data_IF_833890040851
#
_entry.id   IF_833890040851
#
_cell.length_a   1.000
_cell.length_b   1.000
_cell.length_c   1.000
_cell.angle_alpha   90.00
_cell.angle_beta   90.00
_cell.angle_gamma   90.00
#
_symmetry.space_group_name_H-M   'P 1'
#
loop_
_entity.id
_entity.type
_entity.pdbx_description
1 polymer ?
#
# COMPACT_ATOMS: atom_id res chain seq x y z
N UNK A 1 16.04 -31.08 -22.43
CA UNK A 1 16.25 -29.82 -22.10
C UNK A 1 15.57 -28.79 -23.43
N UNK A 2 14.70 -28.29 -22.23
CA UNK A 2 13.52 -27.51 -23.30
C UNK A 2 13.96 -25.83 -23.19
N UNK A 3 14.69 -25.32 -23.63
CA UNK A 3 15.09 -23.71 -24.01
C UNK A 3 13.69 -23.08 -24.03
N UNK A 4 13.31 -22.48 -22.76
CA UNK A 4 12.49 -21.34 -23.09
C UNK A 4 13.53 -19.84 -23.23
N UNK A 5 12.78 -19.50 -24.36
CA UNK A 5 13.29 -18.23 -24.57
C UNK A 5 13.40 -16.80 -23.50
N UNK A 6 14.70 -16.31 -23.57
CA UNK A 6 14.76 -15.31 -22.82
C UNK A 6 13.73 -14.45 -23.10
N UNK A 7 13.38 -13.26 -21.65
CA UNK A 7 13.51 -11.56 -21.99
C UNK A 7 12.28 -11.43 -22.82
N UNK A 8 11.38 -10.86 -22.64
CA UNK A 8 10.61 -9.67 -23.18
C UNK A 8 10.88 -8.15 -22.61
N UNK A 9 11.84 -7.54 -23.32
CA UNK A 9 11.99 -6.25 -22.82
C UNK A 9 11.10 -5.32 -22.62
N UNK A 10 10.88 -5.06 -21.14
CA UNK A 10 10.17 -3.98 -20.66
C UNK A 10 9.97 -2.47 -21.38
N UNK A 11 8.73 -2.45 -22.54
CA UNK A 11 8.17 -1.38 -22.82
C UNK A 11 8.63 -0.12 -22.08
N UNK A 12 9.58 1.20 -22.22
CA UNK A 12 9.99 2.21 -21.45
C UNK A 12 8.50 2.79 -21.12
N UNK A 13 7.20 2.84 -21.78
CA UNK A 13 6.38 3.48 -21.42
C UNK A 13 5.13 2.40 -20.79
N UNK A 14 5.62 0.89 -20.46
CA UNK A 14 4.53 0.12 -19.31
C UNK A 14 4.51 0.66 -17.90
N UNK A 15 3.23 1.19 -17.71
CA UNK A 15 2.63 1.53 -16.43
C UNK A 15 2.08 0.20 -15.53
N UNK A 16 2.92 0.11 -14.82
CA UNK A 16 2.40 -1.20 -14.00
C UNK A 16 1.59 -1.13 -13.17
N UNK A 17 0.32 -1.74 -13.10
CA UNK A 17 -0.76 -1.74 -12.09
C UNK A 17 -1.04 -2.58 -10.91
N UNK A 18 -1.26 -2.07 -9.81
CA UNK A 18 -1.53 -2.99 -8.68
C UNK A 18 -3.13 -2.70 -8.33
N UNK A 19 -3.42 -4.21 -8.34
CA UNK A 19 -5.00 -4.03 -7.69
C UNK A 19 -5.16 -4.49 -6.24
N UNK A 20 -5.56 -3.90 -5.34
CA UNK A 20 -5.67 -3.78 -4.08
C UNK A 20 -6.58 -4.05 -3.30
N UNK A 21 -6.70 -5.35 -2.15
CA UNK A 21 -7.86 -5.86 -1.76
C UNK A 21 -7.19 -5.67 -0.06
N UNK A 22 -8.35 -4.82 0.77
CA UNK A 22 -8.04 -5.03 2.45
C UNK A 22 -9.46 -5.64 2.83
N UNK A 23 -9.16 -5.80 3.94
CA UNK A 23 -10.38 -5.99 4.86
C UNK A 23 -11.39 -6.79 4.31
N UNK A 24 -10.90 -7.84 3.82
CA UNK A 24 -11.47 -8.95 3.08
C UNK A 24 -13.24 -9.68 3.76
N UNK A 25 -13.20 -9.67 5.28
CA UNK A 25 -14.44 -10.26 5.46
C UNK A 25 -15.18 -11.23 4.98
N UNK A 26 -14.88 -12.11 4.55
CA UNK A 26 -16.08 -12.87 3.58
C UNK A 26 -16.11 -12.64 1.86
N UNK A 27 -16.13 -11.06 1.93
CA UNK A 27 -16.19 -10.39 0.41
C UNK A 27 -15.09 -11.07 -0.68
N UNK A 28 -15.13 -12.17 -0.83
CA UNK A 28 -13.96 -12.24 -2.00
C UNK A 28 -14.83 -13.59 -2.23
N UNK A 29 -15.01 -13.93 -3.39
CA UNK A 29 -15.96 -15.22 -4.41
C UNK A 29 -15.21 -14.65 -6.16
N UNK A 30 -15.49 -15.85 -6.60
CA UNK A 30 -15.32 -16.08 -7.93
C UNK A 30 -16.16 -14.62 -9.04
N UNK A 31 -16.86 -13.72 -8.73
CA UNK A 31 -16.70 -12.43 -9.53
C UNK A 31 -15.68 -11.15 -9.25
N UNK A 32 -15.10 -11.78 -8.14
CA UNK A 32 -13.28 -11.00 -7.85
C UNK A 32 -12.05 -11.57 -8.59
N UNK A 33 -12.35 -13.02 -9.24
CA UNK A 33 -11.43 -13.54 -10.11
C UNK A 33 -11.76 -13.10 -11.37
N UNK A 34 -13.36 -13.31 -11.62
CA UNK A 34 -13.33 -12.76 -13.05
C UNK A 34 -13.03 -11.34 -13.51
N UNK A 35 -13.29 -10.52 -12.43
CA UNK A 35 -13.29 -8.73 -12.62
C UNK A 35 -11.57 -9.00 -12.77
N UNK A 36 -10.86 -9.60 -12.21
CA UNK A 36 -9.35 -9.54 -12.02
C UNK A 36 -8.67 -9.93 -13.23
N UNK A 37 -9.46 -10.87 -14.22
CA UNK A 37 -9.21 -11.57 -15.18
C UNK A 37 -9.42 -10.39 -16.83
N UNK A 38 -10.87 -9.63 -16.31
CA UNK A 38 -11.20 -8.34 -17.27
C UNK A 38 -10.51 -7.07 -16.71
N UNK A 39 -10.16 -6.69 -15.77
CA UNK A 39 -9.28 -5.59 -15.70
C UNK A 39 -7.85 -5.78 -16.16
N UNK A 40 -6.85 -6.87 -15.71
CA UNK A 40 -6.06 -7.45 -16.28
C UNK A 40 -5.08 -6.45 -15.45
N UNK A 41 -4.93 -6.36 -13.96
CA UNK A 41 -3.65 -5.43 -13.21
C UNK A 41 -2.61 -6.68 -13.42
N UNK A 42 -1.39 -6.11 -13.34
CA UNK A 42 -0.22 -6.78 -13.08
C UNK A 42 0.24 -7.70 -12.02
N UNK A 43 -0.38 -7.33 -10.86
CA UNK A 43 -0.50 -7.92 -9.78
C UNK A 43 -1.39 -7.65 -8.73
N UNK A 44 -1.78 -8.59 -7.49
CA UNK A 44 -2.88 -8.50 -6.45
C UNK A 44 -1.94 -8.52 -5.33
N UNK A 45 -2.40 -7.03 -4.29
CA UNK A 45 -2.13 -7.41 -2.71
C UNK A 45 -2.97 -7.48 -2.28
N UNK A 46 -3.00 -8.10 -0.94
CA UNK A 46 -3.77 -8.41 -0.28
C UNK A 46 -3.78 -7.80 1.41
N UNK A 47 -4.88 -7.15 2.41
CA UNK A 47 -3.66 -6.51 3.57
C UNK A 47 -5.11 -6.86 4.22
N UNK A 48 -5.02 -8.59 4.37
CA UNK A 48 -5.56 -9.37 5.80
C UNK A 48 -6.83 -9.08 6.13
N UNK A 49 -6.99 -9.67 6.86
CA UNK A 49 -8.79 -9.78 7.81
C UNK A 49 -9.55 -10.59 6.46
N UNK A 50 -9.32 -12.04 5.91
CA UNK A 50 -9.65 -12.57 5.15
C UNK A 50 -11.08 -13.22 5.64
N UNK A 51 -11.31 -13.74 6.88
CA UNK A 51 -12.31 -14.62 6.75
C UNK A 51 -12.30 -15.33 8.09
N UNK A 52 -12.03 -14.56 9.84
CA UNK A 52 -12.13 -15.10 11.10
C UNK A 52 -11.78 -16.64 10.98
N UNK A 53 -10.65 -16.58 10.65
CA UNK A 53 -9.52 -17.80 10.07
C UNK A 53 -10.54 -18.69 10.17
N UNK A 54 -11.33 -18.57 9.15
CA UNK A 54 -11.62 -20.11 8.18
C UNK A 54 -10.88 -19.51 6.93
N UNK A 55 -10.74 -20.91 5.92
CA UNK A 55 -10.06 -21.12 5.11
C UNK A 55 -10.30 -21.31 3.54
N UNK A 56 -11.71 -20.59 3.79
CA UNK A 56 -12.85 -20.23 2.53
C UNK A 56 -11.79 -19.38 1.42
N UNK A 57 -11.63 -18.39 1.69
CA UNK A 57 -11.01 -17.09 0.94
C UNK A 57 -9.19 -17.24 0.99
N UNK A 58 -8.16 -18.12 1.76
CA UNK A 58 -7.34 -18.41 1.45
C UNK A 58 -7.14 -19.46 0.35
N UNK A 59 -8.08 -20.51 0.44
CA UNK A 59 -8.17 -21.48 -1.05
C UNK A 59 -9.02 -20.51 -1.99
N UNK A 60 -9.45 -19.59 -1.81
CA UNK A 60 -10.15 -19.12 -3.46
C UNK A 60 -8.54 -17.86 -3.95
N UNK A 61 -7.36 -17.22 -3.09
CA UNK A 61 -6.56 -16.60 -3.60
C UNK A 61 -5.59 -17.45 -3.67
N UNK A 62 -6.04 -18.95 -3.50
CA UNK A 62 -4.74 -19.80 -4.18
C UNK A 62 -4.86 -20.41 -5.64
N UNK A 63 -6.43 -19.75 -6.34
CA UNK A 63 -6.28 -19.92 -7.24
C UNK A 63 -6.45 -18.80 -8.56
N UNK A 64 -5.93 -17.71 -8.02
CA UNK A 64 -5.42 -15.92 -8.66
C UNK A 64 -4.14 -16.33 -9.29
N UNK A 65 -4.77 -16.80 -10.72
CA UNK A 65 -3.94 -16.40 -11.56
C UNK A 65 -2.44 -15.56 -11.67
N UNK A 66 -2.84 -14.38 -11.72
CA UNK A 66 -2.16 -13.02 -11.44
C UNK A 66 -0.92 -13.07 -10.71
N UNK A 67 0.31 -13.01 -10.59
CA UNK A 67 1.36 -12.14 -9.02
C UNK A 67 0.85 -11.98 -8.16
N UNK A 68 1.05 -12.24 -6.68
CA UNK A 68 -0.09 -12.28 -5.85
C UNK A 68 0.97 -11.61 -4.40
N UNK A 69 0.66 -11.14 -3.68
CA UNK A 69 1.09 -11.01 -2.51
C UNK A 69 0.44 -10.98 -1.18
N UNK A 70 0.06 -11.40 0.08
CA UNK A 70 -1.22 -11.35 0.98
C UNK A 70 -0.01 -11.11 2.08
N UNK A 71 -0.81 -10.57 3.03
CA UNK A 71 -0.48 -10.23 4.51
C UNK A 71 -2.11 -10.52 5.51
N UNK A 72 -1.67 -11.64 6.44
CA UNK A 72 -2.58 -11.77 7.38
C UNK A 72 -2.88 -10.84 8.25
N UNK A 73 -4.19 -10.86 8.66
CA UNK A 73 -4.52 -9.76 9.52
C UNK A 73 -5.20 -10.18 10.94
N UNK A 74 -5.21 -9.13 12.02
CA UNK A 74 -6.07 -9.79 13.34
C UNK A 74 -6.99 -10.97 13.33
N UNK A 75 -7.98 -10.82 12.33
CA UNK A 75 -9.16 -11.42 12.70
C UNK A 75 -8.93 -12.99 11.67
N UNK A 76 -7.43 -12.83 10.79
CA UNK A 76 -6.97 -14.46 10.42
C UNK A 76 -6.77 -15.66 11.34
N UNK A 77 -6.65 -15.05 12.61
CA UNK A 77 -6.63 -16.14 13.45
C UNK A 77 -7.63 -16.50 14.08
N UNK A 78 -8.64 -16.16 13.77
CA UNK A 78 -10.41 -16.61 14.33
C UNK A 78 -10.45 -17.22 15.46
N UNK A 79 -9.72 -16.08 16.75
CA UNK A 79 -9.73 -16.29 17.94
C UNK A 79 -9.54 -17.28 18.35
N UNK A 80 -8.46 -17.80 17.85
CA UNK A 80 -8.14 -19.07 18.14
C UNK A 80 -6.26 -18.77 19.25
N UNK A 81 -6.36 -19.34 20.32
CA UNK A 81 -4.75 -19.03 20.95
C UNK A 81 -4.08 -19.47 20.86
N UNK A 82 -4.72 -21.17 20.24
CA UNK A 82 -3.46 -22.62 19.94
C UNK A 82 -2.88 -21.79 18.40
N UNK A 83 -3.13 -21.00 17.40
CA UNK A 83 -2.63 -20.61 16.83
C UNK A 83 -2.83 -21.66 15.38
N UNK A 84 -3.30 -23.07 15.41
CA UNK A 84 -3.92 -23.76 14.50
C UNK A 84 -4.65 -23.33 12.98
N UNK A 85 -5.42 -22.00 13.52
CA UNK A 85 -6.56 -22.16 12.67
C UNK A 85 -5.01 -20.82 12.20
N UNK A 86 -4.54 -20.26 12.38
CA UNK A 86 -3.18 -19.15 11.47
C UNK A 86 -2.53 -20.11 10.51
N UNK A 87 -1.98 -21.28 11.54
CA UNK A 87 -0.98 -22.20 10.58
C UNK A 87 -1.47 -23.17 9.65
N UNK A 88 -2.71 -23.01 9.52
CA UNK A 88 -3.58 -23.66 8.62
C UNK A 88 -3.90 -22.72 6.97
N UNK A 89 -4.05 -20.99 7.62
CA UNK A 89 -3.96 -20.25 6.91
C UNK A 89 -2.37 -19.91 5.99
N UNK A 90 -2.03 -20.06 6.66
CA UNK A 90 -0.45 -19.87 6.19
C UNK A 90 0.24 -20.70 4.80
N UNK A 91 -0.42 -22.36 5.57
CA UNK A 91 0.16 -23.13 4.65
C UNK A 91 -0.83 -23.45 3.68
N UNK A 92 -2.11 -22.91 3.49
CA UNK A 92 -2.70 -22.64 2.35
C UNK A 92 -2.65 -21.52 1.79
N UNK A 93 -1.95 -20.67 1.76
CA UNK A 93 -1.34 -19.16 1.11
C UNK A 93 0.11 -19.73 0.71
N UNK A 94 0.60 -20.70 1.47
CA UNK A 94 2.16 -20.66 1.16
C UNK A 94 2.96 -19.59 0.46
N UNK A 95 4.01 -19.45 -0.09
CA UNK A 95 4.50 -18.74 -0.30
C UNK A 95 3.26 -17.33 -0.69
N UNK A 96 2.34 -17.01 -1.22
CA UNK A 96 1.49 -15.85 -1.23
C UNK A 96 1.35 -15.47 -0.37
N UNK A 97 1.63 -15.62 0.91
CA UNK A 97 1.69 -14.86 2.26
C UNK A 97 2.96 -14.34 2.61
N UNK A 98 3.71 -13.01 2.72
CA UNK A 98 4.94 -12.70 3.07
C UNK A 98 5.41 -12.34 4.15
N UNK A 99 4.12 -11.88 4.91
CA UNK A 99 5.28 -11.73 6.41
C UNK A 99 6.14 -11.79 6.96
N UNK A 100 7.18 -10.78 7.37
CA UNK A 100 8.68 -10.76 7.43
C UNK A 100 9.09 -11.54 6.29
N UNK A 101 9.01 -11.71 5.43
CA UNK A 101 9.26 -12.65 3.88
C UNK A 101 9.18 -10.88 2.92
N UNK A 102 10.60 -11.33 1.66
CA UNK A 102 10.18 -10.78 0.64
C UNK A 102 9.82 -11.74 -0.54
N UNK A 103 8.70 -11.16 -0.88
CA UNK A 103 7.92 -11.53 -2.43
C UNK A 103 8.58 -10.70 -3.30
N UNK A 104 9.26 -11.24 -4.73
CA UNK A 104 9.92 -10.51 -5.60
C UNK A 104 9.06 -11.32 -6.42
N UNK A 105 7.84 -10.49 -7.42
CA UNK A 105 6.90 -10.67 -8.38
C UNK A 105 7.52 -10.56 -9.89
N UNK A 106 7.87 -11.61 -10.31
CA UNK A 106 8.19 -11.50 -11.72
C UNK A 106 7.43 -12.11 -12.56
N UNK A 107 7.24 -11.92 -13.84
CA UNK A 107 6.76 -10.30 -14.24
C UNK A 107 5.57 -10.12 -12.84
N UNK A 108 5.14 -8.91 -12.59
CA UNK A 108 5.94 -7.62 -13.74
C UNK A 108 7.27 -7.13 -13.19
N UNK A 109 7.99 -7.35 -12.01
CA UNK A 109 9.11 -6.56 -11.51
C UNK A 109 8.60 -5.86 -10.31
N UNK A 110 8.48 -5.95 -9.49
CA UNK A 110 8.25 -5.20 -7.97
C UNK A 110 8.61 -6.00 -7.12
N UNK A 111 9.22 -5.75 -6.05
CA UNK A 111 9.59 -6.29 -4.54
C UNK A 111 8.55 -5.91 -3.78
N UNK A 112 7.73 -7.17 -3.05
CA UNK A 112 7.31 -6.46 -1.95
C UNK A 112 7.32 -7.14 -0.46
N UNK A 113 7.24 -6.46 0.52
CA UNK A 113 7.81 -7.05 1.84
C UNK A 113 6.57 -7.12 2.72
N UNK A 114 6.08 -7.99 3.17
CA UNK A 114 5.41 -8.11 4.37
C UNK A 114 5.70 -7.73 5.85
N UNK A 115 5.07 -6.97 6.32
CA UNK A 115 4.76 -6.27 8.06
C UNK A 115 4.62 -7.80 8.70
N UNK A 116 4.78 -7.46 10.22
CA UNK A 116 4.29 -8.35 11.04
C UNK A 116 2.75 -9.01 10.45
N UNK A 117 2.40 -10.33 10.86
CA UNK A 117 1.37 -10.40 10.08
C UNK A 117 0.46 -10.62 12.03
N UNK A 118 -0.92 -10.92 11.50
CA UNK A 118 -1.60 -11.05 12.53
C UNK A 118 -1.76 -9.90 13.34
N UNK A 119 -1.37 -8.92 13.34
CA UNK A 119 -1.16 -7.54 14.12
C UNK A 119 -3.14 -6.99 14.34
N UNK A 120 -3.09 -6.28 15.42
CA UNK A 120 -4.32 -5.71 15.92
C UNK A 120 -3.78 -4.06 16.27
N UNK A 121 -2.79 -3.77 15.76
CA UNK A 121 -2.03 -2.33 15.69
C UNK A 121 -1.92 -1.85 17.67
N UNK A 122 -1.83 -0.49 17.75
CA UNK A 122 -1.92 -0.46 18.95
C UNK A 122 -0.34 -0.30 19.89
N UNK A 123 0.63 0.01 18.75
CA UNK A 123 1.81 0.41 19.05
C UNK A 123 2.71 -1.51 18.52
N UNK A 124 2.98 -2.18 19.52
CA UNK A 124 3.82 -3.36 19.49
C UNK A 124 3.09 -4.66 20.30
N UNK A 125 1.86 -5.17 19.96
CA UNK A 125 0.78 -6.10 20.43
C UNK A 125 1.10 -7.10 19.50
N UNK A 126 1.43 -8.16 19.95
CA UNK A 126 1.71 -9.52 19.85
C UNK A 126 0.64 -10.75 20.76
N UNK A 127 -0.07 -11.16 19.13
CA UNK A 127 -1.48 -11.84 19.87
C UNK A 127 -1.18 -13.53 20.54
N UNK A 128 -1.86 -14.27 21.35
CA UNK A 128 -1.09 -15.23 21.52
C UNK A 128 -1.22 -16.09 20.59
N UNK A 129 -1.97 -16.30 19.28
CA UNK A 129 -1.90 -16.85 18.25
C UNK A 129 -0.95 -16.70 17.43
N UNK A 130 -0.22 -15.51 17.22
CA UNK A 130 0.73 -15.52 16.53
C UNK A 130 2.11 -15.65 17.54
N UNK A 131 1.84 -15.38 18.87
CA UNK A 131 3.00 -16.12 19.73
C UNK A 131 3.27 -17.59 19.28
N UNK A 132 2.20 -18.71 19.23
CA UNK A 132 2.11 -19.67 19.06
C UNK A 132 2.90 -20.22 17.98
N UNK A 133 2.27 -19.78 16.44
CA UNK A 133 2.83 -19.82 15.56
C UNK A 133 4.06 -19.45 15.32
N UNK A 134 4.86 -18.54 15.83
CA UNK A 134 5.80 -17.45 15.35
C UNK A 134 7.14 -17.53 16.26
N UNK A 135 6.42 -18.40 17.51
CA UNK A 135 7.26 -18.30 19.06
C UNK A 135 7.32 -16.61 19.30
N UNK A 136 8.21 -16.50 20.36
CA UNK A 136 8.66 -14.95 21.05
C UNK A 136 9.52 -14.18 20.15
N UNK A 137 9.09 -12.69 20.24
CA UNK A 137 10.30 -12.03 19.22
C UNK A 137 9.51 -10.68 19.69
N UNK A 138 10.03 -9.69 20.26
CA UNK A 138 10.21 -8.73 20.30
C UNK A 138 10.33 -7.39 18.95
N UNK A 139 10.15 -6.07 20.04
CA UNK A 139 9.77 -4.89 18.77
C UNK A 139 10.77 -4.90 17.31
N UNK A 140 12.25 -4.63 17.83
CA UNK A 140 13.44 -4.71 17.02
C UNK A 140 13.31 -5.21 16.51
N UNK A 141 13.45 -7.14 16.89
CA UNK A 141 13.07 -8.31 15.98
C UNK A 141 12.13 -8.33 14.70
N UNK A 142 11.03 -7.61 15.55
CA UNK A 142 10.32 -7.64 13.72
C UNK A 142 10.61 -6.46 13.44
N UNK A 143 10.88 -5.47 13.61
CA UNK A 143 11.62 -4.13 13.06
C UNK A 143 12.51 -4.72 11.95
N UNK A 144 13.65 -5.50 12.17
CA UNK A 144 14.54 -5.95 11.40
C UNK A 144 14.02 -6.77 10.39
N UNK A 145 13.59 -7.94 10.58
CA UNK A 145 13.37 -9.09 9.88
C UNK A 145 12.08 -8.28 8.48
N UNK A 146 11.35 -7.35 8.92
CA UNK A 146 10.98 -6.75 7.97
C UNK A 146 12.02 -5.47 6.96
N UNK A 147 13.04 -5.06 7.73
CA UNK A 147 14.37 -4.00 7.15
C UNK A 147 14.97 -5.14 6.41
N UNK A 148 15.43 -5.77 6.92
CA UNK A 148 16.36 -7.36 6.24
C UNK A 148 15.99 -7.88 4.86
N UNK A 149 14.27 -7.72 5.15
CA UNK A 149 13.92 -8.48 3.95
C UNK A 149 13.59 -7.06 2.98
N UNK A 150 13.36 -6.11 3.50
CA UNK A 150 13.30 -5.21 2.07
C UNK A 150 14.98 -4.90 1.38
N UNK A 151 15.95 -4.53 2.42
CA UNK A 151 17.53 -4.62 1.73
C UNK A 151 17.68 -6.14 1.00
N UNK A 152 17.34 -7.04 1.49
CA UNK A 152 17.57 -8.47 0.50
C UNK A 152 16.86 -8.23 -0.86
N UNK A 153 15.74 -7.02 -1.56
CA UNK A 153 15.23 -7.37 -2.33
C UNK A 153 16.11 -6.26 -2.98
N UNK A 154 16.04 -7.24 -4.83
CA UNK A 154 16.66 -6.26 -5.97
C UNK A 154 16.47 -4.47 -5.98
N UNK A 155 17.39 -3.85 -5.82
CA UNK A 155 17.63 -2.38 -5.92
C UNK A 155 16.90 -1.58 -6.80
N UNK A 156 17.24 -2.28 -7.81
CA UNK A 156 16.14 -2.02 -8.79
C UNK A 156 14.78 -1.80 -9.12
N UNK A 157 14.06 -2.56 -8.25
CA UNK A 157 12.81 -2.64 -7.95
C UNK A 157 12.32 -1.74 -7.38
N UNK A 158 11.06 -1.09 -7.61
CA UNK A 158 10.27 -0.37 -7.00
C UNK A 158 9.78 -1.51 -5.06
N UNK A 159 9.70 -0.68 -4.16
CA UNK A 159 9.72 -1.51 -2.80
C UNK A 159 8.61 -1.23 -2.42
N UNK A 160 7.96 -2.28 -2.49
CA UNK A 160 6.18 -1.64 -1.22
C UNK A 160 6.20 -2.63 0.20
N UNK A 161 5.97 -2.05 1.19
CA UNK A 161 5.70 -2.73 2.06
C UNK A 161 4.25 -3.11 2.07
N UNK A 162 3.85 -4.45 2.46
CA UNK A 162 2.64 -4.73 2.55
C UNK A 162 2.21 -5.08 4.24
N UNK A 163 1.20 -4.40 4.81
CA UNK A 163 0.37 -4.52 6.23
C UNK A 163 -0.62 -4.68 6.35
N UNK A 164 -0.99 -5.25 7.73
CA UNK A 164 -2.48 -5.27 7.67
C UNK A 164 -2.74 -4.37 8.71
N UNK A 165 -1.95 -4.21 9.79
CA UNK A 165 -1.79 -2.26 10.26
C UNK A 165 -1.10 -1.48 9.56
N UNK A 166 -1.35 -0.28 9.33
CA UNK A 166 -0.35 0.81 9.14
C UNK A 166 0.48 1.31 10.35
N UNK A 167 1.77 2.57 10.19
CA UNK A 167 2.40 2.53 11.10
C UNK A 167 2.24 3.20 11.97
N UNK A 168 2.63 3.53 13.14
CA UNK A 168 2.36 4.69 14.63
C UNK A 168 2.93 5.79 13.43
N UNK A 169 2.27 7.24 13.94
CA UNK A 169 2.39 8.30 13.61
C UNK A 169 1.43 9.12 12.35
N UNK A 170 0.67 8.00 12.36
CA UNK A 170 -0.60 8.29 11.30
C UNK A 170 -2.54 8.49 12.30
N UNK A 171 -2.40 8.64 13.57
CA UNK A 171 -3.02 7.75 13.58
C UNK A 171 -3.70 9.45 15.03
N UNK A 172 -3.13 10.69 14.74
CA UNK A 172 -3.65 11.25 15.99
C UNK A 172 -5.26 11.74 16.38
N UNK A 173 -5.95 12.09 15.35
CA UNK A 173 -7.42 11.65 15.13
C UNK A 173 -7.79 10.86 14.47
N UNK A 174 -9.35 10.75 14.72
CA UNK A 174 -10.07 9.07 14.47
C UNK A 174 -10.69 9.13 12.66
N UNK A 175 -10.18 9.91 11.86
CA UNK A 175 -10.20 10.36 10.62
C UNK A 175 -9.02 10.04 10.01
N UNK A 176 -8.37 10.03 10.57
CA UNK A 176 -6.52 9.90 10.23
C UNK A 176 -6.56 8.17 10.00
N UNK A 177 -5.30 7.96 9.24
CA UNK A 177 -4.80 7.00 8.14
C UNK A 177 -4.99 5.77 9.33
N UNK A 178 -4.43 6.19 10.76
CA UNK A 178 -4.36 5.12 11.58
C UNK A 178 -4.66 5.48 12.99
N UNK A 179 -5.92 6.11 12.82
CA UNK A 179 -6.64 6.93 14.34
C UNK A 179 -7.46 5.90 15.28
N UNK A 180 -7.73 5.44 16.03
CA UNK A 180 -8.52 4.49 16.43
C UNK A 180 -10.25 5.04 16.54
N UNK A 181 -10.96 4.83 16.21
CA UNK A 181 -12.20 5.72 16.28
C UNK A 181 -13.71 4.50 16.64
N UNK A 182 -13.06 3.49 17.35
CA UNK A 182 -14.13 2.47 18.79
C UNK A 182 -14.22 2.73 19.81
N UNK A 183 -13.07 3.69 19.96
CA UNK A 183 -12.95 3.90 21.40
C UNK A 183 -12.55 5.53 21.90
N UNK A 184 -13.32 6.39 22.33
CA UNK A 184 -12.68 7.87 22.91
C UNK A 184 -11.43 7.46 24.26
N UNK A 185 -10.50 8.82 24.32
CA UNK A 185 -10.25 9.22 23.44
C UNK A 185 -9.63 9.13 22.13
N UNK A 186 -9.74 9.78 20.72
CA UNK A 186 -9.16 8.89 19.52
C UNK A 186 -7.35 8.91 20.27
N UNK A 187 -6.65 8.07 18.94
CA UNK A 187 -5.33 7.54 19.63
C UNK A 187 -4.66 7.20 18.36
N UNK A 188 -3.34 6.83 18.29
CA UNK A 188 -2.57 6.40 17.21
C UNK A 188 -2.71 5.00 17.41
N UNK A 189 -3.19 4.80 16.63
CA UNK A 189 -3.42 2.61 16.67
C UNK A 189 -2.39 1.81 15.84
N UNK A 190 -1.51 2.59 15.07
CA UNK A 190 -0.86 1.84 14.06
C UNK A 190 0.39 1.00 14.72
N UNK A 191 1.11 0.15 14.17
CA UNK A 191 2.23 -0.72 14.22
C UNK A 191 3.17 0.25 15.00
N UNK A 192 4.22 0.26 15.46
CA UNK A 192 5.36 0.73 16.25
C UNK A 192 6.39 0.00 15.45
N UNK A 193 6.64 -0.98 15.15
CA UNK A 193 7.59 -2.09 14.50
C UNK A 193 7.52 -1.52 13.26
N UNK A 194 6.46 -1.57 12.42
CA UNK A 194 6.40 -1.07 11.09
C UNK A 194 6.91 0.41 10.71
N UNK A 195 6.44 1.03 11.96
CA UNK A 195 7.32 2.41 11.59
C UNK A 195 8.50 2.56 12.03
N UNK A 196 9.25 1.61 12.74
CA UNK A 196 10.71 1.70 12.66
C UNK A 196 11.60 1.23 11.76
N UNK A 197 10.84 -0.12 11.20
CA UNK A 197 11.64 -0.31 9.79
C UNK A 197 11.30 0.42 8.51
N UNK A 198 10.59 1.66 8.21
CA UNK A 198 10.17 2.03 7.02
C UNK A 198 11.23 3.25 7.51
N UNK A 199 11.10 3.16 8.63
CA UNK A 199 12.71 5.02 9.51
C UNK A 199 13.93 4.20 8.99
N UNK A 200 13.87 2.80 9.26
CA UNK A 200 15.50 2.53 8.65
C UNK A 200 15.52 2.45 7.20
N UNK A 201 14.59 1.62 6.72
CA UNK A 201 14.55 1.49 5.14
C UNK A 201 14.52 2.92 4.20
N UNK A 202 13.77 3.47 4.83
CA UNK A 202 14.30 5.23 4.04
C UNK A 202 15.18 5.65 4.50
N UNK A 203 16.50 5.26 5.03
CA UNK A 203 17.64 5.43 5.25
C UNK A 203 18.80 5.21 4.12
N UNK A 204 18.27 3.69 3.31
CA UNK A 204 19.18 3.32 2.54
C UNK A 204 18.54 3.44 1.27
N UNK A 205 17.26 3.00 0.77
CA UNK A 205 16.88 2.72 -0.67
C UNK A 205 15.20 3.80 -0.39
N UNK A 206 14.92 3.78 -1.34
CA UNK A 206 13.52 4.63 -2.25
C UNK A 206 12.85 3.62 -1.34
N UNK A 207 11.42 3.78 -0.64
CA UNK A 207 10.21 3.41 -0.52
C UNK A 207 9.16 4.32 -0.79
N UNK A 208 8.67 3.94 -1.87
CA UNK A 208 7.89 4.80 -2.73
C UNK A 208 6.31 4.36 -2.19
N UNK A 209 5.52 2.86 -1.96
CA UNK A 209 4.43 2.62 -0.64
C UNK A 209 4.37 1.97 0.26
N UNK A 210 3.57 1.78 0.77
CA UNK A 210 2.96 1.45 2.30
C UNK A 210 1.98 1.11 2.25
N UNK A 211 1.26 -0.14 1.94
CA UNK A 211 -0.03 -0.87 1.77
C UNK A 211 -0.46 -1.03 2.79
N UNK A 212 -1.73 -0.74 3.75
CA UNK A 212 -1.86 -1.44 4.72
C UNK A 212 -3.51 -1.42 4.66
N UNK A 213 -4.45 -2.61 5.64
CA UNK A 213 -5.27 -2.13 5.61
C UNK A 213 -6.10 -2.05 7.47
N UNK A 214 -6.82 -2.85 7.77
CA UNK A 214 -7.30 -2.95 9.02
C UNK A 214 -8.38 -1.79 10.09
N UNK A 215 -7.74 -0.17 9.35
CA UNK A 215 -8.71 0.76 9.84
C UNK A 215 -9.58 1.42 8.80
N UNK A 216 -10.62 0.62 9.08
CA UNK A 216 -12.09 0.97 8.01
C UNK A 216 -12.63 2.14 7.25
N UNK A 217 -12.65 2.37 6.42
CA UNK A 217 -12.75 4.05 5.73
C UNK A 217 -14.14 4.54 6.48
N UNK A 218 -15.10 3.60 6.40
CA UNK A 218 -16.22 4.47 7.20
C UNK A 218 -16.10 4.19 8.75
N UNK A 219 -16.18 5.75 9.16
CA UNK A 219 -15.97 5.43 10.83
C UNK A 219 -17.21 5.10 11.43
N UNK A 220 -16.83 4.40 12.56
CA UNK A 220 -17.60 3.54 13.56
C UNK A 220 -19.03 4.93 14.04
N UNK A 221 -20.00 4.50 13.91
CA UNK A 221 -20.81 4.87 14.13
C UNK A 221 -21.51 6.23 13.05
N UNK A 222 -21.09 5.75 12.10
CA UNK A 222 -21.73 7.31 10.85
C UNK A 222 -20.78 8.25 11.27
N UNK A 223 -19.80 8.19 11.80
CA UNK A 223 -19.14 9.48 11.82
C UNK A 223 -17.99 10.33 10.79
N UNK A 224 -18.57 10.02 9.47
CA UNK A 224 -17.98 10.36 8.12
C UNK A 224 -16.75 9.54 7.88
N UNK A 225 -15.76 9.65 7.05
CA UNK A 225 -14.89 8.85 6.64
C UNK A 225 -13.34 9.27 6.94
N UNK A 226 -12.89 8.03 6.96
CA UNK A 226 -11.02 8.17 7.05
C UNK A 226 -10.26 8.51 5.91
N UNK A 227 -9.12 9.85 6.07
CA UNK A 227 -8.39 9.72 5.27
C UNK A 227 -7.73 8.51 4.89
N UNK A 228 -8.00 8.34 3.90
CA UNK A 228 -7.45 6.76 2.96
C UNK A 228 -5.61 6.89 2.39
N UNK A 229 -5.53 8.14 2.46
CA UNK A 229 -3.77 8.40 1.53
C UNK A 229 -2.85 9.46 2.16
N UNK A 230 -1.59 9.24 2.02
CA UNK A 230 -0.54 10.45 2.48
C UNK A 230 0.53 10.05 1.74
N UNK A 231 1.29 11.21 2.02
CA UNK A 231 3.21 10.91 1.10
C UNK A 231 3.53 11.87 2.39
N UNK A 232 5.02 11.29 2.84
CA UNK A 232 5.93 11.89 3.33
C UNK A 232 6.64 12.78 3.15
N UNK A 233 7.00 13.34 3.57
CA UNK A 233 8.24 14.03 3.53
C UNK A 233 9.38 14.03 2.38
N UNK A 234 9.72 12.17 2.61
CA UNK A 234 10.53 11.35 1.76
C UNK A 234 10.13 10.90 0.72
N UNK A 235 8.90 11.11 0.25
CA UNK A 235 8.22 10.55 -0.64
C UNK A 235 7.51 9.32 -0.51
N UNK A 236 7.15 8.48 0.41
CA UNK A 236 7.07 7.61 1.05
C UNK A 236 5.35 7.76 0.93
N UNK A 237 4.63 7.29 -0.37
CA UNK A 237 2.78 7.01 -0.41
C UNK A 237 2.61 6.27 0.83
N UNK A 238 1.33 6.37 1.42
CA UNK A 238 1.00 5.62 2.72
C UNK A 238 -0.62 5.25 1.93
N UNK A 239 -1.14 4.22 1.73
CA UNK A 239 -2.37 3.57 1.39
C UNK A 239 -2.87 2.82 2.26
N UNK A 240 -4.16 3.25 2.90
CA UNK A 240 -4.95 2.39 3.83
C UNK A 240 -6.23 1.57 2.51
N UNK A 241 -6.05 0.41 2.08
CA UNK A 241 -6.86 -0.64 1.33
C UNK A 241 -8.29 -1.17 2.41
N UNK A 242 -8.54 -0.86 3.23
CA UNK A 242 -9.48 -1.10 4.12
C UNK A 242 -10.74 -0.40 3.90
N UNK A 243 -11.67 -1.21 2.50
CA UNK A 243 -12.77 -0.30 2.29
C UNK A 243 -13.73 -1.34 3.01
N UNK A 244 -14.55 -1.31 3.72
CA UNK A 244 -15.43 -2.62 4.17
C UNK A 244 -16.87 -1.77 4.35
N UNK A 245 -17.93 -2.24 3.50
CA UNK A 245 -17.74 -3.21 2.76
C UNK A 245 -17.18 -3.52 1.68
N UNK A 246 -16.70 -3.89 0.71
CA UNK A 246 -15.91 -3.72 -0.22
C UNK A 246 -16.80 -4.62 -1.40
N UNK A 247 -17.69 -5.33 -1.37
CA UNK A 247 -19.16 -5.32 -2.28
C UNK A 247 -20.13 -4.97 -1.89
N UNK A 248 -21.12 -4.27 -2.85
CA UNK A 248 -22.14 -3.51 -2.70
C UNK A 248 -23.28 -3.43 -3.57
N UNK A 249 -24.09 -2.69 -3.39
CA UNK A 249 -25.03 -2.52 -4.80
C UNK A 249 -25.15 -1.10 -4.53
N UNK A 250 -25.17 -0.20 -5.92
CA UNK A 250 -26.02 1.26 -6.05
C UNK A 250 -26.88 1.40 -5.67
N UNK A 251 -28.01 3.20 -6.71
CA UNK A 251 -28.83 3.18 -6.38
C UNK A 251 -29.55 2.63 -7.75
N UNK A 252 -29.09 2.25 -8.33
CA UNK A 252 -29.22 1.54 -9.69
C UNK A 252 -29.69 0.02 -9.38
N UNK A 253 -29.26 -0.41 -8.73
CA UNK A 253 -29.19 -2.32 -8.23
C UNK A 253 -27.98 -2.58 -8.78
N UNK A 254 -27.16 -1.79 -9.59
CA UNK A 254 -26.17 -2.59 -9.92
C UNK A 254 -25.04 -2.91 -9.20
N UNK A 255 -24.37 -4.40 -9.18
CA UNK A 255 -23.22 -4.67 -8.00
C UNK A 255 -21.98 -4.34 -8.16
N UNK A 256 -20.93 -3.93 -7.28
CA UNK A 256 -20.20 -2.87 -6.80
C UNK A 256 -18.96 -4.19 -6.57
N UNK A 257 -18.29 -3.95 -6.59
CA UNK A 257 -16.88 -4.61 -6.33
C UNK A 257 -15.64 -3.33 -6.30
N UNK A 258 -15.11 -3.10 -5.26
CA UNK A 258 -13.85 -2.46 -4.92
C UNK A 258 -12.55 -2.68 -4.96
N UNK A 259 -11.18 -2.54 -5.59
CA UNK A 259 -10.25 -2.41 -5.46
C UNK A 259 -9.64 -1.14 -5.12
N UNK A 260 -8.63 -1.13 -4.28
CA UNK A 260 -7.49 0.01 -4.07
C UNK A 260 -7.19 -0.38 -5.12
N UNK A 261 -6.58 0.72 -6.35
CA UNK A 261 -5.61 0.89 -7.29
C UNK A 261 -4.61 1.96 -7.23
N UNK A 262 -3.45 0.89 -7.90
CA UNK A 262 -1.92 1.36 -8.15
C UNK A 262 -1.36 1.72 -8.85
N UNK A 263 -1.20 2.72 -9.39
CA UNK A 263 -0.40 3.07 -11.03
C UNK A 263 1.52 2.78 -10.59
N UNK A 264 2.47 2.79 -11.13
CA UNK A 264 3.93 2.71 -11.12
C UNK A 264 4.44 3.17 -12.66
N UNK A 265 5.17 4.10 -13.06
CA UNK A 265 5.94 4.05 -13.87
C UNK A 265 7.04 3.42 -14.25
N UNK A 266 7.62 3.28 -15.45
CA UNK A 266 8.82 1.96 -15.50
C UNK A 266 9.97 2.46 -14.84
N UNK A 267 9.95 3.98 -14.22
CA UNK A 267 11.28 4.13 -13.31
C UNK A 267 10.80 3.72 -11.61
N UNK A 268 9.48 2.71 -11.39
CA UNK A 268 9.46 2.41 -10.22
C UNK A 268 8.68 3.81 -9.31
N UNK A 269 8.38 4.98 -10.14
CA UNK A 269 7.67 6.29 -9.71
C UNK A 269 6.07 6.08 -9.16
N UNK A 270 5.54 6.41 -8.40
CA UNK A 270 3.69 6.10 -8.34
C UNK A 270 3.31 7.58 -9.10
N UNK A 271 2.76 6.82 -9.81
CA UNK A 271 1.86 7.51 -10.89
C UNK A 271 0.19 8.04 -10.39
N UNK A 272 0.05 7.06 -9.70
CA UNK A 272 -1.46 7.18 -9.24
C UNK A 272 -1.94 6.40 -8.07
N UNK A 273 -2.68 6.79 -6.98
CA UNK A 273 -3.35 6.19 -6.28
C UNK A 273 -4.85 6.54 -6.19
N UNK A 274 -5.58 5.56 -5.91
CA UNK A 274 -7.08 5.69 -6.41
C UNK A 274 -7.96 4.36 -5.70
N UNK A 275 -9.45 4.71 -5.37
CA UNK A 275 -10.14 3.48 -4.88
C UNK A 275 -11.28 3.74 -6.12
N UNK A 276 -11.38 2.29 -6.50
CA UNK A 276 -12.06 1.96 -7.69
C UNK A 276 -13.05 0.79 -7.73
N UNK A 277 -14.37 1.13 -8.04
CA UNK A 277 -15.36 0.47 -8.10
C UNK A 277 -15.67 0.39 -9.17
N UNK A 278 -15.80 -1.06 -9.56
CA UNK A 278 -16.62 -2.32 -11.17
C UNK A 278 -18.03 -2.45 -10.45
N UNK A 279 -18.09 -2.71 -12.02
CA UNK A 279 -19.39 -3.50 -11.98
C UNK A 279 -19.06 -5.19 -12.65
N UNK A 280 -19.93 -6.06 -12.00
CA UNK A 280 -20.10 -7.10 -12.68
C UNK A 280 -19.60 -7.49 -13.77
N UNK A 281 -19.29 -6.49 -14.82
CA UNK A 281 -19.41 -6.76 -16.29
C UNK A 281 -17.56 -5.84 -16.40
N UNK A 282 -16.93 -5.76 -15.44
CA UNK A 282 -15.43 -5.04 -15.49
C UNK A 282 -15.27 -2.82 -15.65
N UNK A 283 -16.81 -3.29 -16.32
CA UNK A 283 -16.68 -1.73 -16.13
C UNK A 283 -16.37 -0.63 -14.83
N UNK A 284 -15.68 0.61 -15.07
CA UNK A 284 -15.28 1.08 -13.72
C UNK A 284 -16.70 2.01 -13.65
N UNK A 285 -16.86 1.73 -12.51
CA UNK A 285 -18.66 2.76 -12.13
C UNK A 285 -18.07 4.03 -11.13
N UNK A 286 -17.12 4.20 -10.63
CA UNK A 286 -16.50 4.78 -9.24
C UNK A 286 -15.55 5.23 -9.38
N UNK A 287 -14.79 6.23 -9.44
CA UNK A 287 -13.20 6.46 -8.88
C UNK A 287 -13.17 7.50 -7.98
N UNK A 288 -12.38 7.67 -7.13
CA UNK A 288 -12.29 8.55 -5.95
C UNK A 288 -10.56 8.13 -6.27
N UNK A 289 -10.01 9.04 -6.84
CA UNK A 289 -8.59 9.88 -6.90
C UNK A 289 -8.10 10.60 -5.68
N UNK A 290 -7.17 9.72 -5.24
CA UNK A 290 -6.76 9.95 -3.91
C UNK A 290 -5.23 10.46 -4.08
N UNK A 291 -4.30 10.38 -5.46
CA UNK A 291 -3.56 11.17 -5.39
C UNK A 291 -3.07 10.99 -6.76
N UNK A 292 -2.10 12.17 -8.03
CA UNK A 292 -1.92 11.74 -8.84
C UNK A 292 -0.64 12.70 -9.17
N UNK A 293 0.00 11.58 -9.42
CA UNK A 293 1.72 12.59 -9.99
C UNK A 293 1.44 13.91 -11.12
N UNK A 294 2.00 14.81 -10.86
CA UNK A 294 1.81 16.27 -11.59
C UNK A 294 2.53 15.80 -12.65
N UNK A 295 1.80 16.20 -13.99
CA UNK A 295 2.19 16.18 -15.60
C UNK A 295 3.95 16.35 -15.43
N UNK A 296 4.46 15.72 -15.94
CA UNK A 296 5.96 15.84 -16.83
C UNK A 296 6.51 17.38 -16.85
N UNK A 297 7.26 17.78 -15.91
CA UNK A 297 7.12 19.36 -16.78
C UNK A 297 8.24 18.90 -18.15
N UNK A 298 7.40 19.42 -18.82
CA UNK A 298 8.02 20.36 -20.25
C UNK A 298 9.12 20.14 -20.00
N UNK A 299 10.44 19.62 -20.29
CA UNK A 299 11.98 19.71 -21.02
C UNK A 299 11.80 21.12 -21.59
N UNK A 300 11.03 21.48 -22.66
CA UNK A 300 11.47 22.23 -23.15
C UNK A 300 10.60 23.68 -22.94
N UNK A 301 10.31 23.62 -21.55
CA UNK A 301 9.63 24.89 -21.06
C UNK A 301 10.70 25.43 -20.37
N UNK A 302 11.80 25.19 -20.05
CA UNK A 302 12.54 25.85 -19.16
C UNK A 302 14.07 26.79 -20.16
N UNK A 303 13.77 26.69 -21.18
CA UNK A 303 14.40 27.05 -22.45
C UNK A 303 14.02 28.69 -22.50
N UNK A 304 12.77 29.39 -22.37
CA UNK A 304 12.25 30.74 -22.40
C UNK A 304 12.62 31.49 -21.28
N UNK A 305 13.84 31.74 -20.90
CA UNK A 305 14.17 33.29 -20.23
C UNK A 305 14.47 33.96 -21.18
N UNK A 306 13.66 35.00 -20.76
CA UNK A 306 13.70 36.30 -21.76
C UNK A 306 15.59 36.61 -21.37
N UNK A 307 15.78 37.18 -22.40
CA UNK A 307 16.94 38.03 -22.20
C UNK A 307 16.75 39.48 -21.97
N UNK A 308 17.39 39.97 -21.06
CA UNK A 308 17.32 41.31 -20.32
C UNK A 308 17.94 42.08 -21.57
N UNK A 309 17.44 43.13 -21.96
CA UNK A 309 18.06 44.12 -22.89
C UNK A 309 19.34 44.77 -23.10
N UNK A 310 20.09 44.62 -23.30
CA UNK A 310 21.80 45.07 -23.16
C UNK A 310 21.52 46.70 -23.49
N UNK A 311 21.76 47.13 -22.10
CA UNK A 311 21.77 48.91 -21.63
C UNK A 311 23.51 49.20 -22.36
N UNK A 312 23.29 49.73 -23.47
CA UNK A 312 24.38 51.04 -23.61
C UNK A 312 24.64 51.92 -22.55
N UNK A 313 25.41 52.75 -21.68
CA UNK A 313 26.07 53.10 -21.03
C UNK A 313 26.51 54.66 -21.27
N UNK A 314 26.03 55.47 -20.33
CA UNK A 314 27.67 56.77 -20.38
C UNK A 314 27.28 57.10 -19.04
N UNK A 315 28.30 56.88 -17.91
CA UNK A 315 29.16 57.73 -17.22
C UNK A 315 28.79 59.21 -16.86
N UNK A 316 29.06 59.60 -15.72
CA UNK A 316 29.54 59.66 -14.76
C UNK A 316 29.10 60.84 -13.52
N UNK A 317 30.18 60.93 -12.08
CA UNK A 317 29.08 61.33 -11.10
C UNK A 317 29.24 62.61 -10.45
N UNK A 318 28.72 62.57 -9.17
CA UNK A 318 28.43 63.51 -7.90
C UNK A 318 27.55 62.75 -6.95
N UNK A 319 27.54 62.44 -5.87
CA UNK A 319 27.93 62.86 -4.71
C UNK A 319 26.68 63.76 -3.68
N UNK A 320 27.24 63.37 -2.65
CA UNK A 320 26.42 63.83 -1.63
C UNK A 320 25.20 63.08 -0.55
N UNK A 321 25.31 62.73 0.18
CA UNK A 321 25.37 63.07 1.83
C UNK A 321 24.04 62.59 2.72
N UNK A 322 24.30 61.10 3.15
CA UNK A 322 23.97 61.29 5.00
C UNK A 322 22.13 61.53 5.10
N UNK A 323 21.20 61.21 6.28
CA UNK A 323 20.41 59.98 6.52
C UNK A 323 19.62 60.17 7.22
N UNK A 324 18.77 59.23 7.63
CA UNK A 324 17.70 59.53 8.92
C UNK A 324 16.35 60.26 8.19
N UNK A 325 15.34 59.02 8.27
CA UNK A 325 14.41 58.64 9.54
C UNK A 325 13.71 57.19 9.85
#
# INVERSE_FOLDING_TARGET
>A
MFFCPSRVPSDPRAVLRLAIAGDIHDQWNHQDHELLRWLRPDALLVVGDLSEGRQRIAALLQQVEIPLACVLGNHDSGKDPSGRRLEQQLEMLGERHCGWRLRELRPPGIAVVGARPGTAGGGFRVSQAVRSVYGPFNLHESAERIRSAAMAADPALPLVLLAHCGPTGLGSEAADLCGRDWKLPARDWGDLDLALAIHQIQQQRRLPLVVFGHMHHALRRGRGERRSFRIDGRGTAYLNAACVPRHGVDQLGRALHHFSWVEFDAAGCLLEASHRWFGSSGDLLYEQTLWKAPPAADPLALVASPVPPSGQGDRDPAAALLPRC
#
